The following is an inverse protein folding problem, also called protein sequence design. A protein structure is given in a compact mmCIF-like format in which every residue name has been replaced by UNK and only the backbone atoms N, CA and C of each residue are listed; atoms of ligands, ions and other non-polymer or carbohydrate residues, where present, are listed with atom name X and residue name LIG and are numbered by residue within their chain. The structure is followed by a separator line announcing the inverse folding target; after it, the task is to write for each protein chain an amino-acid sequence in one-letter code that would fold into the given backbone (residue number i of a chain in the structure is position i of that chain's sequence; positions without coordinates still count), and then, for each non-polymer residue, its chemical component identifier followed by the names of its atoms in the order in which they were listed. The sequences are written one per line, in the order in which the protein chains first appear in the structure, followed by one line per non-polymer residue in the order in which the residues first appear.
data_IF_081449230573
#
_entry.id   IF_081449230573
#
_cell.length_a   1.000
_cell.length_b   1.000
_cell.length_c   1.000
_cell.angle_alpha   90.00
_cell.angle_beta   90.00
_cell.angle_gamma   90.00
#
_symmetry.space_group_name_H-M   'P 1'
#
loop_
_entity.id
_entity.type
_entity.pdbx_description
1 polymer ?
#
# COMPACT_ATOMS: atom_id res chain seq x y z
N UNK A 1 57.67 -48.31 14.40
CA UNK A 1 57.64 -47.94 15.81
C UNK A 1 57.01 -46.38 15.97
N UNK A 2 56.15 -46.56 16.56
CA UNK A 2 55.03 -45.49 16.59
C UNK A 2 55.08 -43.89 16.79
N UNK A 3 54.74 -42.74 15.61
CA UNK A 3 54.50 -41.80 16.15
C UNK A 3 53.10 -41.51 16.28
N UNK A 4 53.58 -40.89 17.61
CA UNK A 4 52.30 -40.46 18.52
C UNK A 4 51.66 -39.37 17.99
N UNK A 5 50.86 -38.83 17.57
CA UNK A 5 50.02 -37.18 17.46
C UNK A 5 49.01 -37.63 18.45
N UNK A 6 49.45 -36.14 19.57
CA UNK A 6 48.55 -35.35 20.64
C UNK A 6 47.39 -34.67 19.65
N UNK A 7 46.25 -34.58 20.22
CA UNK A 7 45.28 -33.36 19.81
C UNK A 7 45.03 -32.80 20.94
N UNK A 8 45.25 -31.35 20.43
CA UNK A 8 44.68 -30.26 21.17
C UNK A 8 44.30 -30.08 20.11
N UNK A 9 42.37 -29.83 21.07
CA UNK A 9 41.18 -28.85 20.18
C UNK A 9 40.90 -27.91 21.25
N UNK A 10 41.17 -26.70 20.60
CA UNK A 10 40.44 -25.50 20.79
C UNK A 10 40.83 -24.58 19.73
N UNK A 11 39.53 -24.28 19.07
CA UNK A 11 39.46 -22.71 17.81
C UNK A 11 39.78 -22.99 16.59
N UNK A 12 38.86 -22.59 16.16
CA UNK A 12 38.75 -22.45 14.27
C UNK A 12 39.48 -23.21 13.41
N UNK A 13 39.17 -24.16 12.85
CA UNK A 13 39.62 -24.89 11.19
C UNK A 13 40.30 -23.58 10.34
N UNK A 14 41.74 -24.34 10.03
CA UNK A 14 41.79 -24.47 8.44
C UNK A 14 43.29 -25.25 8.96
N UNK A 15 43.42 -26.53 8.47
CA UNK A 15 44.83 -27.26 8.48
C UNK A 15 45.40 -26.43 7.38
N UNK A 16 46.98 -26.78 7.43
CA UNK A 16 47.69 -25.91 6.95
C UNK A 16 48.72 -26.95 6.75
N UNK A 17 49.60 -28.10 5.76
CA UNK A 17 50.21 -28.79 5.53
C UNK A 17 51.25 -27.68 5.41
N UNK A 18 52.76 -27.90 5.55
CA UNK A 18 53.80 -27.08 4.99
C UNK A 18 54.94 -28.16 4.95
N UNK A 19 55.31 -28.35 3.15
CA UNK A 19 56.70 -28.76 2.65
C UNK A 19 57.65 -27.74 3.19
N UNK A 20 59.34 -27.97 3.28
CA UNK A 20 60.01 -27.30 3.51
C UNK A 20 60.73 -27.69 2.27
N UNK A 21 60.71 -26.19 1.65
CA UNK A 21 60.97 -25.89 -0.01
C UNK A 21 62.61 -24.42 0.46
N UNK A 22 63.74 -25.55 -0.48
CA UNK A 22 64.97 -24.19 -0.49
C UNK A 22 64.84 -23.09 -1.02
N UNK A 23 65.38 -22.03 -0.67
CA UNK A 23 65.68 -20.48 -0.50
C UNK A 23 66.33 -20.53 -2.43
N UNK A 24 66.04 -19.89 -3.46
CA UNK A 24 67.45 -19.31 -4.21
C UNK A 24 67.66 -18.22 -4.30
N UNK A 25 69.25 -18.10 -4.03
CA UNK A 25 69.93 -16.66 -3.71
C UNK A 25 69.95 -15.94 -5.16
N UNK A 26 70.01 -14.71 -4.89
CA UNK A 26 70.92 -13.94 -5.93
C UNK A 26 70.13 -13.25 -6.88
N UNK A 27 70.15 -11.38 -6.57
CA UNK A 27 70.40 -10.67 -7.51
C UNK A 27 69.57 -10.05 -8.44
N UNK A 28 69.10 -8.70 -8.72
CA UNK A 28 69.19 -7.50 -8.70
C UNK A 28 67.94 -6.80 -8.47
N UNK A 29 68.46 -4.98 -8.24
CA UNK A 29 67.48 -4.30 -7.54
C UNK A 29 66.10 -3.73 -8.03
N UNK A 30 65.09 -4.70 -7.96
CA UNK A 30 63.97 -4.66 -8.36
C UNK A 30 63.12 -5.27 -7.14
N UNK A 31 63.18 -5.25 -5.95
CA UNK A 31 62.53 -5.52 -4.73
C UNK A 31 62.19 -4.63 -3.64
N UNK A 32 62.42 -3.29 -3.88
CA UNK A 32 62.13 -2.26 -2.59
C UNK A 32 60.76 -1.56 -3.53
N UNK A 33 60.02 -2.46 -4.00
CA UNK A 33 58.15 -2.18 -4.27
C UNK A 33 57.49 -3.28 -3.78
N UNK A 34 58.34 -4.01 -2.72
CA UNK A 34 57.31 -5.16 -1.78
C UNK A 34 57.26 -4.96 -0.09
N UNK A 35 56.85 -3.24 -0.73
CA UNK A 35 56.64 -2.95 0.89
C UNK A 35 54.97 -3.69 1.00
N UNK A 36 55.07 -5.05 1.77
CA UNK A 36 53.87 -5.19 2.49
C UNK A 36 52.87 -3.98 2.44
N UNK A 37 52.19 -4.44 1.10
CA UNK A 37 50.52 -4.30 1.34
C UNK A 37 49.65 -4.69 1.87
N UNK A 38 49.59 -4.87 2.92
CA UNK A 38 48.50 -5.77 3.42
C UNK A 38 47.00 -5.25 2.85
N UNK A 39 47.15 -6.19 1.88
CA UNK A 39 45.93 -6.19 0.75
C UNK A 39 44.43 -6.34 1.68
N UNK A 40 44.03 -5.26 1.65
CA UNK A 40 42.57 -5.68 2.80
C UNK A 40 42.13 -6.55 1.51
N UNK A 41 41.65 -7.69 1.03
CA UNK A 41 41.14 -8.56 0.60
C UNK A 41 39.79 -7.70 0.89
N UNK A 42 39.12 -6.71 0.22
CA UNK A 42 37.90 -6.50 -0.23
C UNK A 42 36.94 -7.66 0.11
N UNK A 43 36.69 -7.29 1.26
CA UNK A 43 35.27 -8.67 1.24
C UNK A 43 34.11 -7.89 0.09
N UNK A 44 33.96 -9.16 -0.58
CA UNK A 44 32.82 -8.93 -1.90
C UNK A 44 31.90 -8.80 -0.78
N UNK A 45 30.64 -8.14 -0.90
CA UNK A 45 29.79 -8.22 -0.11
C UNK A 45 28.17 -7.87 -1.26
N UNK A 46 28.12 -8.90 -1.53
CA UNK A 46 27.05 -8.75 -2.80
C UNK A 46 25.81 -8.39 -2.13
N UNK A 47 24.37 -7.51 -2.74
CA UNK A 47 23.50 -7.13 -1.80
C UNK A 47 22.62 -8.31 -2.03
N UNK A 48 21.79 -8.00 -1.37
CA UNK A 48 20.95 -9.59 -0.95
C UNK A 48 19.69 -9.10 -1.81
N UNK A 49 19.06 -9.35 -3.05
CA UNK A 49 17.54 -9.37 -3.27
C UNK A 49 16.22 -9.68 -2.53
N UNK A 50 16.21 -9.01 -1.76
CA UNK A 50 15.12 -9.12 -0.63
C UNK A 50 13.24 -9.21 -1.91
N UNK A 51 13.31 -8.82 -3.18
CA UNK A 51 12.12 -8.72 -3.68
C UNK A 51 12.20 -10.39 -3.87
N UNK A 52 13.37 -11.40 -3.97
CA UNK A 52 12.74 -12.46 -4.18
C UNK A 52 11.65 -13.61 -3.29
N UNK A 53 11.37 -12.92 -1.79
CA UNK A 53 10.32 -13.30 -1.49
C UNK A 53 9.29 -12.64 -1.42
N UNK A 54 8.99 -11.45 -2.35
CA UNK A 54 7.67 -10.98 -2.55
C UNK A 54 7.29 -10.14 -1.17
N UNK A 55 8.07 -9.91 -0.80
CA UNK A 55 8.00 -8.91 0.62
C UNK A 55 6.72 -7.78 1.00
N UNK A 56 6.67 -7.08 -0.58
CA UNK A 56 5.51 -6.47 -0.86
C UNK A 56 4.12 -6.80 -0.63
N UNK A 57 4.00 -8.10 -0.64
CA UNK A 57 2.26 -8.89 -1.11
C UNK A 57 2.26 -9.10 -2.63
N UNK A 58 0.68 -9.28 -2.67
CA UNK A 58 0.17 -9.36 -3.79
C UNK A 58 -0.46 -7.61 -4.44
N UNK A 59 -0.11 -6.92 -3.57
CA UNK A 59 -0.87 -5.19 -3.75
C UNK A 59 0.56 -4.47 -4.06
N UNK A 60 1.35 -4.97 -4.19
CA UNK A 60 2.74 -4.04 -4.73
C UNK A 60 3.46 -4.38 -5.15
N UNK A 61 4.72 -3.94 -5.79
CA UNK A 61 5.49 -3.90 -6.71
C UNK A 61 6.94 -3.79 -6.05
N UNK A 62 7.72 -4.57 -5.90
CA UNK A 62 9.29 -4.93 -5.02
C UNK A 62 10.42 -4.18 -5.83
N UNK A 63 11.41 -3.29 -5.61
CA UNK A 63 11.95 -2.64 -5.88
C UNK A 63 13.38 -3.02 -5.09
N UNK A 64 14.30 -4.02 -5.17
CA UNK A 64 15.64 -3.80 -4.71
C UNK A 64 16.19 -2.86 -4.88
N UNK A 65 16.94 -2.56 -3.25
CA UNK A 65 18.14 -1.36 -3.65
C UNK A 65 19.37 -2.12 -2.65
N UNK A 66 20.82 -1.49 -3.03
CA UNK A 66 21.92 -1.66 -2.18
C UNK A 66 21.43 -1.68 -0.62
N UNK A 67 21.62 -2.65 0.31
CA UNK A 67 21.16 -3.09 1.38
C UNK A 67 19.80 -3.09 2.17
N UNK A 68 18.78 -2.72 1.51
CA UNK A 68 17.62 -3.30 1.37
C UNK A 68 16.70 -2.75 0.09
N UNK A 69 15.10 -2.74 0.55
CA UNK A 69 13.95 -2.51 -0.66
C UNK A 69 13.43 -1.37 -0.53
N UNK A 70 12.26 -1.28 -1.65
CA UNK A 70 10.98 -0.48 -1.54
C UNK A 70 9.95 -1.12 -2.12
N UNK A 71 8.92 -1.05 -1.49
CA UNK A 71 7.60 -1.24 -2.46
C UNK A 71 6.45 -0.26 -2.74
N UNK A 72 6.19 -0.39 -3.85
CA UNK A 72 5.47 0.59 -4.53
C UNK A 72 3.89 -0.08 -4.76
N UNK A 73 3.08 0.61 -3.59
CA UNK A 73 2.00 0.15 -4.23
C UNK A 73 0.53 0.35 -4.83
N UNK A 74 -0.26 -0.66 -5.27
CA UNK A 74 -0.85 -0.57 -6.44
C UNK A 74 -2.20 0.55 -5.81
N UNK A 75 -3.15 1.04 -6.76
CA UNK A 75 -3.69 2.22 -6.56
C UNK A 75 -4.80 1.72 -5.52
N UNK A 76 -5.21 2.41 -4.56
CA UNK A 76 -6.08 2.25 -3.44
C UNK A 76 -5.23 1.38 -2.29
N UNK A 77 -3.82 1.16 -2.42
CA UNK A 77 -3.20 0.59 -1.32
C UNK A 77 -2.31 1.46 -0.72
N UNK A 78 -2.18 1.35 0.55
CA UNK A 78 -0.84 2.46 1.36
C UNK A 78 0.16 1.29 1.75
N UNK A 79 1.61 1.55 2.45
CA UNK A 79 2.40 0.34 2.70
C UNK A 79 2.26 0.99 4.49
N UNK A 80 2.07 -0.74 4.83
CA UNK A 80 1.92 -0.53 6.16
C UNK A 80 3.13 -0.61 7.07
N UNK A 81 4.24 -0.73 6.80
CA UNK A 81 5.57 -0.82 7.17
C UNK A 81 5.91 -2.09 6.83
N UNK A 82 5.45 -3.13 6.32
CA UNK A 82 5.47 -4.75 5.96
C UNK A 82 5.14 -5.06 4.44
N UNK A 83 3.88 -4.59 4.36
CA UNK A 83 3.13 -5.28 3.20
C UNK A 83 2.14 -4.03 2.55
N UNK A 84 1.99 -3.67 1.05
CA UNK A 84 0.93 -3.03 0.70
C UNK A 84 -0.50 -3.65 1.37
N UNK A 85 -0.94 -3.03 1.75
CA UNK A 85 -2.64 -3.09 2.68
C UNK A 85 -3.44 -1.59 2.41
N UNK A 86 -5.06 -2.53 2.06
CA UNK A 86 -5.58 -1.65 1.79
C UNK A 86 -6.38 -0.74 2.43
N UNK A 87 -6.15 0.73 1.54
CA UNK A 87 -6.01 1.79 1.86
C UNK A 87 -7.90 2.17 1.84
N UNK A 88 -8.22 2.42 3.11
CA UNK A 88 -9.10 2.97 3.79
C UNK A 88 -9.42 4.10 3.55
N UNK A 89 -10.56 4.63 2.22
CA UNK A 89 -10.73 5.95 2.13
C UNK A 89 -12.35 6.26 2.84
N UNK A 90 -12.92 5.76 3.16
CA UNK A 90 -13.76 6.07 4.29
C UNK A 90 -13.25 6.87 5.66
N UNK A 91 -12.20 6.47 6.00
CA UNK A 91 -11.58 7.41 7.19
C UNK A 91 -11.53 9.28 6.99
N UNK A 92 -11.88 9.63 5.63
CA UNK A 92 -12.03 11.07 5.04
C UNK A 92 -13.26 11.60 4.83
N UNK A 93 -14.21 10.50 5.15
CA UNK A 93 -15.95 11.02 4.56
C UNK A 93 -16.38 11.29 3.28
N UNK A 94 -15.36 10.53 2.70
CA UNK A 94 -15.69 10.83 1.62
C UNK A 94 -16.98 11.11 0.55
N UNK A 95 -17.93 10.40 1.06
CA UNK A 95 -19.47 10.63 0.80
C UNK A 95 -20.16 11.38 0.68
N UNK A 96 -19.83 12.54 2.05
CA UNK A 96 -20.50 13.84 2.50
C UNK A 96 -21.70 12.78 3.83
N UNK A 97 -22.20 13.91 3.95
CA UNK A 97 -23.27 13.93 5.31
C UNK A 97 -24.64 12.81 4.97
N UNK A 98 -25.08 12.76 3.47
CA UNK A 98 -26.19 12.32 3.19
C UNK A 98 -25.75 10.85 2.19
N UNK A 99 -24.65 10.44 2.47
CA UNK A 99 -24.14 8.75 1.96
C UNK A 99 -23.41 8.14 3.17
N UNK A 100 -23.34 7.14 2.94
CA UNK A 100 -22.76 5.82 3.89
C UNK A 100 -21.70 5.41 2.92
N UNK A 101 -20.36 5.06 3.43
CA UNK A 101 -19.20 5.02 3.07
C UNK A 101 -19.09 3.38 3.32
N UNK A 102 -18.80 2.94 2.26
CA UNK A 102 -18.64 1.48 2.63
C UNK A 102 -17.04 1.15 1.80
N UNK A 103 -15.88 0.36 2.99
CA UNK A 103 -14.56 0.45 2.12
C UNK A 103 -14.83 -1.09 1.33
N UNK A 104 -14.04 -1.09 0.14
CA UNK A 104 -13.78 -2.29 -0.90
C UNK A 104 -11.89 -2.51 -0.74
N UNK A 105 -11.98 -3.60 -1.32
CA UNK A 105 -10.32 -4.14 -1.25
C UNK A 105 -10.07 -3.08 -3.20
N UNK A 106 -9.29 -1.87 -2.93
CA UNK A 106 -8.62 -1.05 -3.60
C UNK A 106 -9.31 -0.06 -3.75
N UNK A 107 -10.78 0.48 -3.23
CA UNK A 107 -11.70 1.31 -3.67
C UNK A 107 -12.58 1.61 -2.30
N UNK A 108 -13.73 2.21 -2.60
CA UNK A 108 -14.70 2.35 -1.78
C UNK A 108 -16.03 2.47 -2.25
N UNK A 109 -17.01 2.56 -2.12
CA UNK A 109 -18.66 2.68 -2.34
C UNK A 109 -18.77 3.95 -1.57
N UNK A 110 -20.06 4.85 -1.97
CA UNK A 110 -20.87 5.42 -1.62
C UNK A 110 -22.69 4.79 -1.78
N UNK A 111 -22.85 4.78 -0.83
CA UNK A 111 -24.94 4.60 -0.21
C UNK A 111 -25.32 5.85 -0.03
N UNK A 112 -26.16 6.21 -0.78
CA UNK A 112 -27.01 7.63 -0.73
C UNK A 112 -27.89 6.95 0.00
N UNK A 113 -28.44 8.19 0.79
CA UNK A 113 -29.36 8.18 1.60
C UNK A 113 -31.13 8.44 0.78
N UNK A 114 -32.30 7.99 1.14
CA UNK A 114 -33.50 7.81 0.69
C UNK A 114 -33.57 9.79 -0.06
N UNK A 115 -34.07 9.67 -0.91
CA UNK A 115 -34.04 10.98 -1.64
C UNK A 115 -32.58 11.99 -2.20
N UNK A 116 -31.55 11.27 -2.34
CA UNK A 116 -30.52 11.77 -2.59
C UNK A 116 -29.84 10.58 -3.66
N UNK A 117 -29.20 11.22 -5.10
CA UNK A 117 -28.54 10.23 -5.44
C UNK A 117 -26.97 10.14 -5.78
N UNK A 118 -26.28 9.40 -6.42
CA UNK A 118 -24.79 9.68 -6.79
C UNK A 118 -23.97 10.40 -7.36
N UNK A 119 -23.53 11.96 -7.12
CA UNK A 119 -22.93 12.56 -8.11
C UNK A 119 -21.32 12.73 -7.96
N UNK A 120 -21.01 12.04 -8.86
CA UNK A 120 -19.55 11.70 -8.46
C UNK A 120 -19.22 10.64 -7.12
N UNK A 121 -18.58 11.29 -6.08
CA UNK A 121 -18.55 10.73 -5.19
C UNK A 121 -19.10 11.64 -4.10
N UNK A 122 -20.14 11.95 -3.86
CA UNK A 122 -21.19 13.14 -3.05
C UNK A 122 -22.29 12.34 -3.09
N UNK A 123 -23.20 12.44 -2.46
CA UNK A 123 -24.85 12.12 -2.45
C UNK A 123 -25.42 13.61 -2.33
N UNK A 124 -26.27 14.00 -3.51
CA UNK A 124 -27.15 15.03 -3.60
C UNK A 124 -27.99 15.19 -4.20
N UNK A 125 -29.21 16.06 -3.33
CA UNK A 125 -30.42 16.03 -3.59
C UNK A 125 -31.32 15.24 -4.65
N UNK A 126 -32.22 14.30 -4.87
CA UNK A 126 -32.91 14.22 -5.89
C UNK A 126 -34.42 14.96 -5.93
N UNK A 127 -34.52 15.84 -6.99
CA UNK A 127 -35.18 17.12 -7.45
C UNK A 127 -36.23 16.09 -7.77
N UNK A 128 -37.47 16.06 -7.01
CA UNK A 128 -38.65 14.96 -7.36
C UNK A 128 -39.69 15.93 -7.80
N UNK A 129 -39.57 17.29 -7.77
CA UNK A 129 -40.45 18.37 -8.67
C UNK A 129 -40.44 18.65 -10.13
N UNK A 130 -39.46 17.30 -10.70
CA UNK A 130 -39.05 17.68 -12.26
C UNK A 130 -39.89 16.76 -12.57
N UNK A 131 -40.17 15.57 -11.61
CA UNK A 131 -41.60 14.64 -11.79
C UNK A 131 -42.94 14.72 -12.28
N UNK A 132 -43.57 16.25 -11.96
CA UNK A 132 -44.27 17.21 -11.53
C UNK A 132 -45.33 16.10 -10.36
N UNK A 133 -44.81 15.53 -9.28
CA UNK A 133 -45.28 14.42 -8.46
C UNK A 133 -47.06 15.30 -7.49
N UNK A 134 -46.93 16.43 -7.37
CA UNK A 134 -48.12 16.96 -7.13
C UNK A 134 -49.35 17.02 -7.91
N UNK A 135 -49.18 16.98 -9.10
CA UNK A 135 -50.15 17.03 -9.45
C UNK A 135 -50.43 18.14 -10.93
N UNK A 136 -51.43 18.39 -11.78
CA UNK A 136 -52.04 19.93 -12.61
C UNK A 136 -52.24 20.89 -11.22
N UNK A 137 -53.01 20.59 -10.00
CA UNK A 137 -53.82 21.69 -9.17
C UNK A 137 -52.47 21.27 -7.90
N UNK A 138 -51.55 20.91 -8.25
CA UNK A 138 -50.48 20.58 -6.84
C UNK A 138 -49.38 21.80 -7.00
N UNK A 139 -48.94 22.83 -6.12
CA UNK A 139 -47.56 23.28 -6.24
C UNK A 139 -46.44 22.52 -5.79
N UNK A 140 -44.98 21.84 -6.33
CA UNK A 140 -44.48 21.47 -5.76
C UNK A 140 -43.10 22.20 -5.15
N UNK A 141 -42.69 22.14 -3.96
CA UNK A 141 -41.07 22.45 -3.25
C UNK A 141 -40.44 21.49 -3.24
N UNK A 142 -39.36 21.42 -3.69
CA UNK A 142 -38.33 20.33 -3.33
C UNK A 142 -37.77 20.21 -2.02
N UNK A 143 -37.31 19.52 -1.18
CA UNK A 143 -36.40 19.86 0.08
C UNK A 143 -35.86 18.54 0.20
N UNK A 144 -34.45 18.77 1.31
CA UNK A 144 -33.44 17.81 1.10
C UNK A 144 -34.02 16.45 1.67
N UNK A 145 -33.98 15.87 0.76
CA UNK A 145 -34.13 13.87 0.33
C UNK A 145 -35.75 13.93 0.41
N UNK A 146 -36.22 14.82 0.11
CA UNK A 146 -38.31 14.84 -0.03
C UNK A 146 -38.85 15.71 -1.10
N UNK A 147 -39.92 16.32 -1.53
CA UNK A 147 -40.59 17.29 -1.70
C UNK A 147 -41.83 17.46 -0.70
N UNK A 148 -42.52 18.59 -1.38
CA UNK A 148 -43.81 18.99 0.08
C UNK A 148 -45.00 19.44 -1.44
N UNK A 149 -45.71 19.26 -1.28
CA UNK A 149 -47.21 19.43 -2.20
C UNK A 149 -47.85 20.57 -1.33
N UNK A 150 -48.38 21.75 -2.30
CA UNK A 150 -49.20 22.42 -1.53
C UNK A 150 -50.16 22.73 -2.82
N UNK A 151 -51.34 23.19 -2.15
CA UNK A 151 -52.63 23.40 -3.10
C UNK A 151 -52.31 24.75 -3.79
N UNK A 152 -53.05 25.12 -5.04
CA UNK A 152 -52.85 26.49 -5.65
C UNK A 152 -53.29 27.27 -4.92
N UNK A 153 -53.38 28.59 -4.87
CA UNK A 153 -54.55 29.34 -4.23
C UNK A 153 -55.42 29.44 -4.69
N UNK A 154 -56.82 29.60 -3.91
CA UNK A 154 -58.09 29.36 -4.38
C UNK A 154 -58.59 28.17 -4.62
N UNK A 155 -58.05 26.95 -4.39
CA UNK A 155 -58.34 25.70 -3.62
C UNK A 155 -58.05 25.35 -2.52
N UNK A 156 -59.05 24.42 -1.65
CA UNK A 156 -58.78 23.97 -0.69
C UNK A 156 -58.85 22.08 -0.41
N UNK A 157 -57.91 22.02 -0.04
CA UNK A 157 -58.02 20.60 -0.04
C UNK A 157 -59.27 19.33 0.29
N UNK A 158 -59.82 18.78 -0.27
CA UNK A 158 -61.00 18.00 -0.40
C UNK A 158 -60.04 17.17 0.38
N UNK A 159 -60.57 16.65 1.54
CA UNK A 159 -60.06 15.39 2.89
C UNK A 159 -59.99 14.20 2.61
N UNK A 160 -59.24 13.86 0.75
CA UNK A 160 -59.27 12.79 1.01
C UNK A 160 -58.00 12.54 -0.42
N UNK A 161 -56.44 13.20 0.40
CA UNK A 161 -55.19 12.56 -0.71
C UNK A 161 -54.44 12.57 0.63
N UNK A 162 -54.33 11.66 1.73
CA UNK A 162 -53.48 11.41 1.79
C UNK A 162 -52.36 10.59 0.61
N UNK A 163 -51.34 11.14 0.08
CA UNK A 163 -50.40 11.10 -0.42
C UNK A 163 -49.15 10.37 0.48
N UNK A 164 -49.24 8.98 0.48
CA UNK A 164 -48.45 7.96 1.70
C UNK A 164 -46.72 8.23 1.17
N UNK A 165 -46.07 8.66 2.27
CA UNK A 165 -44.60 9.00 2.02
C UNK A 165 -43.78 7.81 1.33
#
# INVERSE_FOLDING_TARGET
MDEKWVLYSNVRRRRSWYSKGQEPKSSSKEQLLKKKVMISVGWDCPDKNECTGNPCGAQGACNNTPGSYTCVCNAGYVYSGTTCVDKNECTGNPCGAQGACTNTQGSYTCTCNGGFELSGTTCVDTNECTGNPCGPQGACTNTPGSYTCACIAGIEEDAIAIFPQ
#
